data_IF_489394852090
#
_entry.id   IF_489394852090
#
_cell.length_a   1.000
_cell.length_b   1.000
_cell.length_c   1.000
_cell.angle_alpha   90.00
_cell.angle_beta   90.00
_cell.angle_gamma   90.00
#
_symmetry.space_group_name_H-M   'P 1'
#
loop_
_entity.id
_entity.type
_entity.pdbx_description
1 polymer ?
#
# COMPACT_ATOMS: atom_id res chain seq x y z
N UNK A 1 -26.50 46.56 5.44
CA UNK A 1 -27.16 45.81 5.93
C UNK A 1 -26.29 44.65 6.23
N UNK A 2 -26.70 44.21 7.64
CA UNK A 2 -25.78 43.23 8.30
C UNK A 2 -26.31 41.92 8.31
N UNK A 3 -25.77 40.71 8.03
CA UNK A 3 -25.27 39.60 9.16
C UNK A 3 -24.64 38.51 8.66
N UNK A 4 -23.52 37.99 8.95
CA UNK A 4 -23.07 37.28 10.51
C UNK A 4 -23.35 36.13 10.30
N UNK A 5 -22.39 35.28 10.60
CA UNK A 5 -22.14 33.57 10.78
C UNK A 5 -21.95 32.66 10.13
N UNK A 6 -21.30 32.00 9.98
CA UNK A 6 -20.84 30.54 10.61
C UNK A 6 -19.45 30.15 10.24
N UNK A 7 -18.96 29.69 11.52
CA UNK A 7 -17.95 29.07 11.50
C UNK A 7 -18.16 27.86 10.99
N UNK A 8 -16.97 26.95 10.31
CA UNK A 8 -16.72 25.49 10.38
C UNK A 8 -15.81 25.61 10.49
N UNK A 9 -15.25 25.39 11.54
CA UNK A 9 -13.66 24.76 11.74
C UNK A 9 -13.59 23.44 10.73
N UNK A 10 -12.72 23.54 9.77
CA UNK A 10 -12.23 21.85 9.32
C UNK A 10 -11.34 21.37 10.37
N UNK A 11 -12.11 20.22 10.83
CA UNK A 11 -11.01 19.87 12.05
C UNK A 11 -9.55 18.94 11.14
N UNK A 12 -8.57 19.18 11.55
CA UNK A 12 -7.17 18.45 11.07
C UNK A 12 -7.31 17.37 11.86
N UNK A 13 -7.83 16.78 10.89
CA UNK A 13 -7.66 14.83 11.05
C UNK A 13 -6.04 14.81 11.12
N UNK A 14 -5.45 14.62 12.20
CA UNK A 14 -3.95 14.26 12.12
C UNK A 14 -3.92 12.42 11.87
N UNK A 15 -3.80 12.82 10.95
CA UNK A 15 -3.77 10.98 10.17
C UNK A 15 -2.07 10.64 11.21
N UNK A 16 -2.23 9.86 12.13
CA UNK A 16 -1.28 9.22 12.95
C UNK A 16 -1.47 7.72 12.21
N UNK A 17 -0.34 7.40 11.36
CA UNK A 17 -0.60 6.17 10.72
C UNK A 17 -0.85 4.83 10.81
N UNK A 18 -1.51 3.98 10.85
CA UNK A 18 -1.66 3.00 10.36
C UNK A 18 -2.56 2.36 8.62
N UNK A 19 -2.00 3.16 7.52
CA UNK A 19 -2.46 2.94 6.12
C UNK A 19 -1.91 1.52 5.80
N UNK A 20 -2.74 0.41 6.32
CA UNK A 20 -3.59 -0.70 5.95
C UNK A 20 -3.91 -0.39 4.61
N UNK A 21 -3.41 -0.29 3.69
CA UNK A 21 -3.79 -0.12 2.33
C UNK A 21 -3.68 -1.52 1.63
N UNK A 22 -5.22 -2.00 1.71
CA UNK A 22 -5.46 -3.31 1.24
C UNK A 22 -5.87 -3.11 -0.70
N UNK A 23 -5.34 -2.77 -1.26
CA UNK A 23 -6.10 -2.04 -2.49
C UNK A 23 -6.28 -3.96 -3.39
N UNK A 24 -7.34 -4.21 -2.97
CA UNK A 24 -7.81 -5.44 -4.17
C UNK A 24 -7.57 -4.73 -5.73
N UNK A 25 -6.49 -5.66 -6.38
CA UNK A 25 -6.69 -5.32 -7.58
C UNK A 25 -7.65 -5.91 -8.55
N UNK A 26 -8.23 -5.46 -10.02
CA UNK A 26 -9.01 -6.62 -10.29
C UNK A 26 -8.36 -7.61 -11.11
N UNK A 27 -9.76 -8.57 -11.00
CA UNK A 27 -9.27 -9.94 -11.58
C UNK A 27 -8.24 -10.48 -12.37
N UNK A 28 -7.11 -10.84 -12.52
CA UNK A 28 -5.73 -10.99 -13.37
C UNK A 28 -6.47 -11.96 -14.57
N UNK A 29 -6.66 -10.60 -15.98
CA UNK A 29 -6.84 -11.47 -17.02
C UNK A 29 -5.95 -12.56 -17.95
N UNK A 30 -5.88 -13.90 -17.11
CA UNK A 30 -5.07 -14.94 -17.54
C UNK A 30 -3.76 -14.72 -18.30
N UNK A 31 -2.69 -13.60 -18.05
CA UNK A 31 -2.26 -13.84 -18.82
C UNK A 31 -0.15 -13.44 -18.60
N UNK A 32 -0.18 -13.22 -17.25
CA UNK A 32 1.21 -12.86 -16.64
C UNK A 32 1.10 -13.04 -15.17
N UNK A 33 0.84 -13.89 -14.34
CA UNK A 33 0.73 -14.09 -13.13
C UNK A 33 2.36 -13.78 -12.56
N UNK A 34 3.48 -14.85 -13.34
CA UNK A 34 4.78 -14.11 -13.10
C UNK A 34 5.52 -12.91 -13.14
N UNK A 35 4.85 -12.12 -14.28
CA UNK A 35 5.26 -10.07 -14.17
C UNK A 35 4.26 -9.38 -13.27
N UNK A 36 3.09 -10.04 -12.89
CA UNK A 36 2.41 -9.25 -12.03
C UNK A 36 3.14 -8.97 -10.49
N UNK A 37 3.47 -10.32 -10.17
CA UNK A 37 4.87 -10.71 -8.92
C UNK A 37 5.40 -10.12 -9.04
N UNK A 38 6.37 -9.96 -10.16
CA UNK A 38 7.61 -9.60 -10.33
C UNK A 38 7.77 -7.68 -10.63
N UNK A 39 6.81 -6.95 -10.91
CA UNK A 39 5.86 -5.67 -10.61
C UNK A 39 5.74 -5.28 -9.23
N UNK A 40 4.88 -6.26 -8.58
CA UNK A 40 4.69 -5.83 -7.23
C UNK A 40 5.95 -6.31 -6.21
N UNK A 41 7.00 -7.06 -6.34
CA UNK A 41 7.70 -7.13 -5.73
C UNK A 41 8.92 -5.57 -5.90
N UNK A 42 9.29 -5.43 -7.61
CA UNK A 42 10.11 -4.31 -7.86
C UNK A 42 9.73 -3.09 -7.18
N UNK A 43 7.96 -3.06 -7.02
CA UNK A 43 7.18 -1.82 -6.45
C UNK A 43 7.47 -1.70 -4.76
N UNK A 44 7.64 -2.59 -4.00
CA UNK A 44 7.73 -3.23 -3.02
C UNK A 44 9.19 -2.63 -1.89
N UNK A 45 10.28 -3.11 -3.26
CA UNK A 45 12.02 -2.78 -3.24
C UNK A 45 11.61 -1.05 -3.01
N UNK A 46 10.93 -0.35 -4.15
CA UNK A 46 10.92 1.10 -4.44
C UNK A 46 10.50 2.21 -2.95
N UNK A 47 9.06 0.97 -2.39
CA UNK A 47 8.12 1.96 -1.43
C UNK A 47 9.46 1.78 -0.39
N UNK A 48 9.98 0.78 -0.27
CA UNK A 48 10.80 0.70 1.22
C UNK A 48 12.42 1.11 0.97
N UNK A 49 12.69 1.39 -0.34
CA UNK A 49 14.10 1.90 -0.62
C UNK A 49 15.16 1.62 0.24
N UNK A 50 15.73 2.52 0.91
CA UNK A 50 16.84 2.73 2.25
C UNK A 50 16.65 2.05 2.94
N UNK A 51 15.30 1.81 3.82
CA UNK A 51 14.92 0.95 4.30
C UNK A 51 15.36 -0.69 4.43
N UNK A 52 14.86 -0.69 3.09
CA UNK A 52 14.80 -2.47 2.44
C UNK A 52 13.83 -3.30 2.89
N UNK A 53 13.41 -4.53 2.05
CA UNK A 53 11.99 -5.23 2.23
C UNK A 53 12.80 -6.35 3.12
N UNK A 54 11.78 -6.27 4.08
CA UNK A 54 11.57 -7.52 5.25
C UNK A 54 11.04 -8.89 4.87
N UNK A 55 10.21 -8.90 4.08
CA UNK A 55 8.93 -9.88 3.23
C UNK A 55 8.59 -9.31 2.65
N UNK A 56 8.62 -10.06 1.68
CA UNK A 56 7.53 -10.22 0.24
C UNK A 56 6.57 -11.54 -0.03
N UNK A 57 5.82 -11.49 -0.22
CA UNK A 57 4.82 -12.56 -0.72
C UNK A 57 3.69 -12.07 -1.58
N UNK A 58 3.84 -12.70 -2.99
CA UNK A 58 2.87 -12.73 -4.03
C UNK A 58 1.85 -13.91 -4.42
N UNK A 59 0.61 -13.94 -4.53
CA UNK A 59 -0.15 -14.96 -4.68
C UNK A 59 -1.05 -14.03 -5.88
N UNK A 60 -0.41 -14.61 -7.36
CA UNK A 60 -1.01 -14.44 -8.61
C UNK A 60 -1.57 -16.03 -9.14
N UNK A 61 -2.96 -16.24 -8.99
CA UNK A 61 -2.84 -17.21 -9.79
C UNK A 61 -4.28 -17.32 -10.38
N UNK A 62 -4.43 -17.91 -11.78
CA UNK A 62 -5.91 -17.21 -12.99
C UNK A 62 -7.00 -18.03 -11.74
N UNK A 63 -7.91 -17.24 -12.07
CA UNK A 63 -8.87 -17.37 -11.96
C UNK A 63 -9.19 -17.40 -10.34
N UNK A 64 -8.28 -16.72 -9.23
CA UNK A 64 -7.89 -16.80 -7.86
C UNK A 64 -8.01 -15.09 -7.94
N UNK A 65 -8.64 -14.49 -6.53
CA UNK A 65 -8.47 -12.99 -6.17
C UNK A 65 -6.62 -13.03 -6.06
N UNK A 66 -5.93 -11.93 -6.65
CA UNK A 66 -4.59 -11.69 -6.72
C UNK A 66 -4.44 -11.18 -5.31
N UNK A 67 -3.52 -11.57 -4.27
CA UNK A 67 -2.68 -10.77 -3.13
C UNK A 67 -1.72 -11.05 -3.12
N UNK A 68 -1.21 -9.50 -2.41
CA UNK A 68 0.42 -9.47 -2.17
C UNK A 68 0.82 -8.91 -1.03
N UNK A 69 1.70 -9.49 0.11
CA UNK A 69 2.34 -8.60 0.80
C UNK A 69 3.63 -7.81 0.75
N UNK A 70 3.78 -6.76 1.03
CA UNK A 70 5.27 -6.25 0.81
C UNK A 70 4.95 -5.67 2.98
N UNK A 71 6.78 -6.17 3.66
CA UNK A 71 6.66 -5.33 4.59
C UNK A 71 8.29 -5.07 4.18
N UNK A 72 8.39 -3.61 5.06
CA UNK A 72 9.74 -2.62 4.79
C UNK A 72 10.13 -3.19 6.24
N UNK A 73 11.68 -3.42 6.28
CA UNK A 73 12.26 -3.20 7.44
C UNK A 73 12.05 -1.64 8.70
N UNK A 74 11.86 -2.23 9.47
CA UNK A 74 11.51 -1.15 10.76
C UNK A 74 12.82 -0.23 10.94
N UNK A 75 12.85 1.14 10.33
CA UNK A 75 13.91 2.06 10.57
C UNK A 75 14.58 1.75 12.06
N UNK A 76 15.61 0.75 12.79
CA UNK A 76 16.31 0.54 14.21
C UNK A 76 16.61 -0.89 14.04
N UNK A 77 15.78 -1.89 13.10
CA UNK A 77 16.36 -3.40 13.17
C UNK A 77 17.05 -3.61 12.74
N UNK A 78 18.66 -3.26 13.29
CA UNK A 78 20.00 -3.97 12.80
C UNK A 78 20.00 -5.12 12.99
N UNK A 79 20.91 -5.81 12.40
CA UNK A 79 21.05 -7.34 12.16
C UNK A 79 21.44 -7.78 13.71
#
# INVERSE_FOLDING_TARGET
MIRNFSLIALAAVTLAGCLSISSSDPILSNNDPSGYCSGKELQCREICGSVGVQSFACNARPGQEISYKCECRKSGSAP
#
